data_IF_229314569032
#
_entry.id   IF_229314569032
#
_cell.length_a   1.000
_cell.length_b   1.000
_cell.length_c   1.000
_cell.angle_alpha   90.00
_cell.angle_beta   90.00
_cell.angle_gamma   90.00
#
_symmetry.space_group_name_H-M   'P 1'
#
loop_
_entity.id
_entity.type
_entity.pdbx_description
1 polymer ?
#
# COMPACT_ATOMS: atom_id res chain seq x y z
N UNK A 1 13.93 -2.93 13.82
CA UNK A 1 12.49 -2.97 14.21
C UNK A 1 11.40 -3.44 12.85
N UNK A 2 10.38 -4.35 13.00
CA UNK A 2 9.78 -4.50 11.83
C UNK A 2 8.93 -3.14 11.62
N UNK A 3 8.82 -3.01 10.03
CA UNK A 3 8.42 -1.60 9.48
C UNK A 3 6.90 -2.08 9.42
N UNK A 4 5.91 -1.75 10.18
CA UNK A 4 4.77 -2.14 10.26
C UNK A 4 3.72 -0.79 10.52
N UNK A 5 2.49 -0.84 10.31
CA UNK A 5 1.52 0.30 9.78
C UNK A 5 0.54 -0.54 10.98
N UNK A 6 -0.30 0.01 11.85
CA UNK A 6 -0.93 -0.28 13.27
C UNK A 6 -2.50 0.70 12.44
N UNK A 7 -3.72 -0.02 12.06
CA UNK A 7 -4.69 -0.19 12.03
C UNK A 7 -5.70 0.09 13.21
N UNK A 8 -6.62 1.05 13.65
CA UNK A 8 -7.34 0.81 14.13
C UNK A 8 -8.66 1.18 14.12
N UNK A 9 -9.10 0.07 13.95
CA UNK A 9 -10.65 0.00 13.27
C UNK A 9 -11.76 1.03 14.23
N UNK A 10 -12.33 2.01 14.46
CA UNK A 10 -12.79 2.41 15.23
C UNK A 10 -14.12 2.17 15.50
N UNK A 11 -15.39 1.20 14.33
CA UNK A 11 -16.06 0.44 14.25
C UNK A 11 -16.55 -0.79 15.09
N UNK A 12 -15.17 -0.97 15.42
CA UNK A 12 -15.06 -2.57 16.33
C UNK A 12 -14.41 -2.41 17.23
N UNK A 13 -13.58 -1.41 17.45
CA UNK A 13 -12.53 -1.33 18.37
C UNK A 13 -10.80 -1.97 18.08
N UNK A 14 -11.33 -3.10 17.04
CA UNK A 14 -9.89 -3.57 16.56
C UNK A 14 -9.06 -3.23 16.24
N UNK A 15 -7.40 -3.90 16.23
CA UNK A 15 -6.51 -3.15 16.19
C UNK A 15 -5.74 -3.99 14.87
N UNK A 16 -4.93 -3.28 14.11
CA UNK A 16 -4.86 -4.75 12.65
C UNK A 16 -2.93 -3.82 12.68
N UNK A 17 -2.21 -4.86 12.58
CA UNK A 17 -0.73 -4.23 12.07
C UNK A 17 -0.58 -5.00 11.03
N UNK A 18 0.04 -3.99 10.00
CA UNK A 18 0.02 -4.67 8.53
C UNK A 18 1.51 -4.51 8.26
N UNK A 19 2.12 -5.40 7.67
CA UNK A 19 3.62 -4.84 7.61
C UNK A 19 3.81 -4.12 6.26
N UNK A 20 4.65 -2.98 6.22
CA UNK A 20 4.91 -2.32 5.48
C UNK A 20 6.46 -2.93 4.09
N UNK A 21 6.28 -2.86 3.20
CA UNK A 21 7.50 -2.79 2.24
C UNK A 21 7.15 -2.44 0.74
N UNK A 22 8.87 -1.82 0.59
CA UNK A 22 9.09 -1.42 -0.23
C UNK A 22 7.98 0.15 -0.17
N UNK A 23 8.16 0.76 0.92
CA UNK A 23 7.43 2.39 1.18
C UNK A 23 5.61 1.75 0.89
N UNK A 24 5.38 0.66 0.70
CA UNK A 24 4.04 0.52 0.68
C UNK A 24 3.45 -0.37 1.47
N UNK A 25 2.03 -0.43 1.71
CA UNK A 25 1.44 -1.36 2.06
C UNK A 25 0.40 -2.43 1.17
N UNK A 26 0.12 -3.48 1.28
CA UNK A 26 -0.01 -4.31 0.23
C UNK A 26 -2.22 -4.12 0.36
N UNK A 27 -2.65 -3.71 -0.51
CA UNK A 27 -4.41 -3.58 -0.25
C UNK A 27 -4.89 -4.70 0.11
N UNK A 28 -4.85 -6.02 -0.16
CA UNK A 28 -5.41 -6.93 0.20
C UNK A 28 -5.24 -7.20 1.90
N UNK A 29 -4.72 -6.69 2.58
CA UNK A 29 -4.16 -7.02 3.96
C UNK A 29 -5.62 -6.39 5.10
N UNK A 30 -6.11 -5.49 3.50
CA UNK A 30 -7.21 -4.66 4.37
C UNK A 30 -8.56 -5.28 4.30
N UNK A 31 -8.94 -6.19 3.41
CA UNK A 31 -9.88 -7.51 3.75
C UNK A 31 -9.82 -8.08 4.44
N UNK A 32 -8.76 -8.13 5.99
CA UNK A 32 -9.49 -8.90 7.11
C UNK A 32 -9.76 -7.83 7.96
N UNK A 33 -9.87 -6.58 7.43
CA UNK A 33 -10.58 -5.64 8.38
C UNK A 33 -11.95 -5.76 8.30
N UNK A 34 -12.35 -6.25 8.87
CA UNK A 34 -13.86 -6.20 8.77
C UNK A 34 -15.15 -5.93 9.93
N UNK A 35 -15.83 -5.43 9.64
CA UNK A 35 -17.27 -5.11 10.85
C UNK A 35 -17.92 -6.52 10.73
N UNK A 36 -18.69 -6.94 10.09
CA UNK A 36 -18.99 -8.51 10.31
C UNK A 36 -18.89 -9.93 9.99
N UNK A 37 -18.65 -10.87 10.41
CA UNK A 37 -18.39 -12.19 9.56
C UNK A 37 -18.53 -11.98 8.03
N UNK A 38 -19.64 -11.65 7.66
CA UNK A 38 -20.33 -12.00 6.10
C UNK A 38 -19.58 -10.94 5.19
N UNK A 39 -18.72 -10.10 6.04
CA UNK A 39 -18.41 -8.72 4.92
C UNK A 39 -17.26 -9.24 4.63
N UNK A 40 -16.84 -8.62 3.17
CA UNK A 40 -16.00 -9.20 2.35
C UNK A 40 -14.53 -8.64 2.75
N UNK A 41 -14.78 -7.72 4.18
CA UNK A 41 -13.23 -6.77 4.19
C UNK A 41 -13.41 -5.66 3.36
N UNK A 42 -12.01 -4.48 4.20
CA UNK A 42 -11.86 -2.94 3.51
C UNK A 42 -11.31 -2.76 2.36
N UNK A 43 -12.22 -2.48 1.20
CA UNK A 43 -11.33 -2.08 0.16
C UNK A 43 -10.69 -0.42 -0.03
N UNK A 44 -10.02 -0.18 -0.77
CA UNK A 44 -8.81 0.56 -0.79
C UNK A 44 -9.44 1.58 -1.74
N UNK A 45 -9.89 2.45 -1.93
CA UNK A 45 -10.52 3.44 -2.85
C UNK A 45 -9.70 4.89 -3.60
N UNK A 46 -8.88 4.72 -4.14
CA UNK A 46 -7.35 5.02 -5.37
C UNK A 46 -8.22 5.15 -6.16
N UNK A 47 -9.20 6.76 -6.80
CA UNK A 47 -9.18 6.78 -8.00
C UNK A 47 -7.79 7.20 -9.38
N UNK A 48 -8.14 6.87 -10.51
CA UNK A 48 -6.86 6.42 -11.00
C UNK A 48 -5.60 6.20 -10.31
N UNK A 49 -5.53 5.21 -9.34
CA UNK A 49 -4.32 4.72 -8.74
C UNK A 49 -3.41 5.83 -8.28
N UNK A 50 -2.99 6.76 -7.98
CA UNK A 50 -1.88 7.90 -7.76
C UNK A 50 -1.56 7.40 -6.95
N UNK A 51 -2.14 7.39 -5.34
CA UNK A 51 -1.13 6.25 -3.92
C UNK A 51 -1.39 4.83 -3.94
N UNK A 52 -1.66 4.23 -5.36
CA UNK A 52 -0.93 2.66 -5.01
C UNK A 52 -0.25 2.32 -6.22
N UNK A 53 0.62 1.82 -6.02
CA UNK A 53 1.83 0.80 -6.34
C UNK A 53 1.03 -0.14 -7.13
N UNK A 54 0.86 -0.61 -8.30
CA UNK A 54 0.55 -1.78 -8.99
C UNK A 54 1.08 -3.05 -9.42
N UNK A 55 2.74 -2.76 -9.05
CA UNK A 55 3.76 -3.67 -9.73
C UNK A 55 4.88 -3.18 -9.00
N UNK A 56 5.91 -4.40 -8.90
CA UNK A 56 7.82 -4.04 -8.63
C UNK A 56 7.94 -4.19 -10.12
N UNK A 57 8.37 -3.10 -10.35
CA UNK A 57 8.99 -3.01 -11.68
C UNK A 57 10.56 -2.70 -11.44
N UNK A 58 11.55 -3.18 -11.92
CA UNK A 58 13.03 -3.17 -12.25
C UNK A 58 13.43 -2.32 -13.55
N UNK A 59 12.32 -2.03 -14.04
CA UNK A 59 12.41 -1.21 -15.81
C UNK A 59 12.92 0.33 -15.87
N UNK A 60 11.79 1.22 -15.42
CA UNK A 60 12.75 2.23 -15.61
C UNK A 60 12.06 3.06 -13.96
N UNK A 61 12.83 3.89 -13.85
CA UNK A 61 12.80 5.03 -12.51
C UNK A 61 12.78 6.35 -13.26
N UNK A 62 11.57 7.00 -12.88
CA UNK A 62 11.66 8.63 -12.62
C UNK A 62 11.31 9.30 -11.30
N UNK A 63 12.11 9.99 -11.17
CA UNK A 63 11.62 11.31 -9.91
C UNK A 63 12.01 12.82 -10.38
N UNK A 64 10.68 12.93 -10.89
CA UNK A 64 10.36 14.69 -10.83
C UNK A 64 10.66 15.57 -10.44
N UNK A 65 10.94 15.61 -9.35
CA UNK A 65 11.60 16.56 -8.25
C UNK A 65 12.89 16.95 -8.47
N UNK A 66 13.57 15.88 -9.09
CA UNK A 66 14.86 15.71 -8.95
C UNK A 66 15.63 15.62 -10.30
N UNK A 67 15.08 15.47 -11.39
CA UNK A 67 14.83 15.68 -12.92
C UNK A 67 15.69 14.30 -13.51
N UNK A 68 15.45 13.45 -12.94
CA UNK A 68 15.65 12.04 -13.02
C UNK A 68 14.63 11.12 -13.61
N UNK A 69 15.49 10.36 -14.43
CA UNK A 69 14.82 9.09 -15.91
C UNK A 69 16.23 8.01 -15.86
N UNK A 70 15.74 6.83 -15.49
CA UNK A 70 17.09 5.85 -15.92
C UNK A 70 15.99 4.86 -16.48
N UNK A 71 16.60 3.77 -17.40
CA UNK A 71 16.73 2.76 -17.58
C UNK A 71 17.31 1.66 -17.37
N UNK A 72 16.44 0.76 -16.26
CA UNK A 72 17.76 -0.58 -15.92
C UNK A 72 19.18 0.56 -14.69
N UNK A 73 18.68 1.74 -14.33
CA UNK A 73 19.69 2.41 -13.71
C UNK A 73 20.94 2.97 -14.30
N UNK A 74 20.76 3.33 -16.07
CA UNK A 74 21.58 4.42 -16.51
C UNK A 74 20.78 5.39 -17.10
N UNK A 75 21.33 6.56 -16.56
CA UNK A 75 20.78 7.83 -17.11
C UNK A 75 20.07 8.18 -18.56
#
# INVERSE_FOLDING_TARGET
MADTLTVKDNRTGKVYEIPITDGSVRADAFNDIKVDEEDFGLMVYDPAFKNTASCRSAITLIDGDKGILRYRGYP
#
